data_IF_360468196423
#
_entry.id   IF_360468196423
#
_cell.length_a   1.000
_cell.length_b   1.000
_cell.length_c   1.000
_cell.angle_alpha   90.00
_cell.angle_beta   90.00
_cell.angle_gamma   90.00
#
_symmetry.space_group_name_H-M   'P 1'
#
loop_
_entity.id
_entity.type
_entity.pdbx_description
1 polymer ?
#
# COMPACT_ATOMS: atom_id res chain seq x y z
N UNK A 1 -14.16 -7.19 -14.67
CA UNK A 1 -13.76 -6.91 -15.45
C UNK A 1 -15.19 -5.95 -16.06
N UNK A 2 -15.88 -6.27 -16.50
CA UNK A 2 -16.67 -5.69 -16.95
C UNK A 2 -17.68 -3.99 -16.31
N UNK A 3 -17.25 -4.48 -15.21
CA UNK A 3 -17.54 -2.75 -14.12
C UNK A 3 -16.03 -2.04 -14.57
N UNK A 4 -15.25 -2.34 -14.45
CA UNK A 4 -13.51 -1.74 -15.04
C UNK A 4 -14.03 -0.98 -16.23
N UNK A 5 -14.24 -1.77 -17.00
CA UNK A 5 -14.89 -1.67 -18.66
C UNK A 5 -16.05 -0.21 -18.67
N UNK A 6 -17.12 -0.40 -17.90
CA UNK A 6 -17.68 0.35 -17.59
C UNK A 6 -17.38 1.79 -17.49
N UNK A 7 -16.73 1.79 -15.91
CA UNK A 7 -16.22 2.59 -16.16
C UNK A 7 -15.03 3.36 -16.76
N UNK A 8 -14.49 3.01 -17.58
CA UNK A 8 -13.61 3.44 -18.67
C UNK A 8 -14.49 4.28 -19.40
N UNK A 9 -15.95 3.14 -20.13
CA UNK A 9 -16.28 4.56 -20.84
C UNK A 9 -17.26 5.22 -20.70
N UNK A 10 -17.72 5.71 -19.51
CA UNK A 10 -18.68 6.92 -18.59
C UNK A 10 -17.57 7.75 -18.07
N UNK A 11 -16.53 7.29 -16.83
CA UNK A 11 -15.58 7.84 -16.32
C UNK A 11 -16.35 9.07 -15.25
N UNK A 12 -17.13 7.68 -14.44
CA UNK A 12 -18.40 8.48 -13.93
C UNK A 12 -19.14 7.10 -12.89
N UNK A 13 -19.65 7.40 -12.03
CA UNK A 13 -20.19 6.37 -11.67
C UNK A 13 -21.81 6.02 -12.07
N UNK A 14 -21.85 4.84 -12.48
CA UNK A 14 -23.14 4.93 -13.03
C UNK A 14 -24.59 4.92 -12.40
N UNK A 15 -25.68 5.06 -13.06
CA UNK A 15 -26.68 5.69 -12.83
C UNK A 15 -27.81 4.34 -12.68
N UNK A 16 -27.54 3.40 -13.53
CA UNK A 16 -28.29 2.10 -13.49
C UNK A 16 -27.47 1.06 -13.74
N UNK A 17 -28.14 -0.40 -13.51
CA UNK A 17 -27.37 -1.89 -13.65
C UNK A 17 -26.09 -1.87 -14.93
N UNK A 18 -25.06 -2.27 -14.94
CA UNK A 18 -24.01 -2.53 -15.44
C UNK A 18 -24.92 -2.59 -17.11
N UNK A 19 -25.63 -3.45 -17.15
CA UNK A 19 -25.88 -4.30 -18.34
C UNK A 19 -27.01 -3.09 -19.21
N UNK A 20 -27.67 -2.13 -18.30
CA UNK A 20 -28.49 -1.35 -18.86
C UNK A 20 -27.47 -0.03 -19.29
N UNK A 21 -26.48 0.57 -18.67
CA UNK A 21 -25.48 1.27 -19.03
C UNK A 21 -24.57 0.65 -20.43
N UNK A 22 -23.72 -0.53 -20.59
CA UNK A 22 -23.41 -0.62 -21.43
C UNK A 22 -24.09 -0.92 -22.36
N UNK A 23 -25.49 -1.82 -22.85
CA UNK A 23 -25.95 -1.67 -23.72
C UNK A 23 -26.53 -0.18 -23.90
N UNK A 24 -26.67 0.92 -23.23
CA UNK A 24 -27.15 2.42 -24.23
C UNK A 24 -25.80 2.92 -24.39
N UNK A 25 -24.80 2.83 -24.35
CA UNK A 25 -23.46 2.89 -24.22
C UNK A 25 -23.29 2.35 -25.76
N UNK A 26 -23.16 0.80 -26.43
CA UNK A 26 -23.28 0.58 -27.17
C UNK A 26 -24.65 0.98 -28.29
N UNK A 27 -26.04 1.28 -27.86
CA UNK A 27 -26.52 2.36 -28.84
C UNK A 27 -26.15 3.28 -29.68
N UNK A 28 -25.76 4.02 -28.08
CA UNK A 28 -24.89 5.35 -28.67
C UNK A 28 -23.89 4.92 -29.67
N UNK A 29 -22.84 4.57 -29.53
CA UNK A 29 -21.67 4.52 -30.52
C UNK A 29 -21.74 4.11 -31.58
N UNK A 30 -22.95 3.51 -32.08
CA UNK A 30 -23.55 3.26 -33.26
C UNK A 30 -22.22 2.14 -34.12
N UNK A 31 -21.82 1.37 -33.33
CA UNK A 31 -19.94 0.00 -33.37
C UNK A 31 -21.01 -0.82 -33.75
N UNK A 32 -20.62 -1.71 -34.89
CA UNK A 32 -21.29 -3.08 -35.23
C UNK A 32 -20.83 -4.24 -33.59
N UNK A 33 -21.63 -5.10 -33.70
CA UNK A 33 -21.33 -6.40 -32.57
C UNK A 33 -20.09 -6.43 -32.74
N UNK A 34 -19.06 -6.79 -33.56
CA UNK A 34 -17.87 -7.69 -34.03
C UNK A 34 -16.47 -6.15 -33.44
N UNK A 35 -16.88 -4.71 -33.57
CA UNK A 35 -16.20 -3.90 -33.14
C UNK A 35 -16.32 -3.71 -31.77
N UNK A 36 -17.56 -3.84 -31.20
CA UNK A 36 -17.63 -3.84 -30.02
C UNK A 36 -17.32 -4.91 -28.85
N UNK A 37 -17.10 -6.62 -29.39
CA UNK A 37 -16.75 -7.43 -29.01
C UNK A 37 -15.11 -7.17 -28.87
N UNK A 38 -14.64 -6.72 -29.98
CA UNK A 38 -13.20 -6.71 -30.20
C UNK A 38 -12.43 -5.69 -29.03
N UNK A 39 -13.45 -4.41 -28.76
CA UNK A 39 -13.20 -3.46 -27.69
C UNK A 39 -13.10 -4.22 -26.24
N UNK A 40 -13.99 -4.93 -26.33
CA UNK A 40 -14.13 -5.45 -25.18
C UNK A 40 -13.22 -6.42 -24.86
N UNK A 41 -12.59 -7.22 -25.51
CA UNK A 41 -11.55 -8.24 -25.87
C UNK A 41 -10.49 -7.22 -25.94
N UNK A 42 -9.73 -6.46 -25.87
CA UNK A 42 -8.59 -5.76 -26.00
C UNK A 42 -8.57 -5.32 -24.53
N UNK A 43 -9.59 -4.70 -24.24
CA UNK A 43 -9.63 -4.12 -22.94
C UNK A 43 -9.47 -4.73 -21.66
N UNK A 44 -9.95 -6.04 -21.71
CA UNK A 44 -9.62 -7.56 -21.20
C UNK A 44 -8.45 -8.09 -21.38
N UNK A 45 -7.71 -8.07 -21.73
CA UNK A 45 -6.23 -8.45 -22.57
C UNK A 45 -5.52 -6.72 -21.18
N UNK A 46 -5.60 -5.63 -21.29
CA UNK A 46 -5.48 -4.94 -20.42
C UNK A 46 -5.55 -4.84 -19.09
N UNK A 47 -7.05 -5.36 -18.57
CA UNK A 47 -7.04 -6.25 -17.36
C UNK A 47 -6.17 -6.70 -16.68
N UNK A 48 -6.17 -7.95 -17.64
CA UNK A 48 -5.84 -8.72 -17.43
C UNK A 48 -4.16 -8.74 -17.18
N UNK A 49 -3.68 -7.93 -18.03
CA UNK A 49 -2.35 -7.40 -17.48
C UNK A 49 -1.54 -6.48 -16.25
N UNK A 50 -3.05 -5.85 -15.93
CA UNK A 50 -2.73 -4.94 -14.89
C UNK A 50 -2.62 -5.78 -13.73
N UNK A 51 -3.45 -6.93 -13.81
CA UNK A 51 -3.71 -8.11 -12.47
C UNK A 51 -2.59 -8.65 -12.71
N UNK A 52 -1.69 -8.82 -13.71
CA UNK A 52 -0.75 -9.82 -13.62
C UNK A 52 1.06 -9.20 -13.20
N UNK A 53 0.87 -8.07 -13.28
CA UNK A 53 1.65 -6.81 -12.75
C UNK A 53 2.65 -7.52 -11.65
N UNK A 54 3.62 -7.46 -11.41
CA UNK A 54 4.94 -8.30 -10.62
C UNK A 54 5.59 -6.59 -9.94
N UNK A 55 5.14 -5.79 -10.50
CA UNK A 55 5.93 -4.68 -10.31
C UNK A 55 5.65 -4.25 -8.65
N UNK A 56 6.46 -3.32 -7.72
CA UNK A 56 6.74 -2.91 -6.32
C UNK A 56 5.18 -2.47 -6.42
N UNK A 57 4.76 -1.28 -7.12
CA UNK A 57 3.55 -0.50 -6.95
C UNK A 57 2.29 -1.17 -6.87
N UNK A 58 2.27 -1.98 -8.34
CA UNK A 58 1.60 -2.50 -7.80
C UNK A 58 0.70 -3.56 -7.25
N UNK A 59 1.76 -4.25 -6.51
CA UNK A 59 1.40 -4.82 -5.28
C UNK A 59 1.32 -4.03 -3.92
N UNK A 60 1.66 -3.20 -4.10
CA UNK A 60 1.35 -2.37 -2.92
C UNK A 60 -0.03 -2.04 -3.32
N UNK A 61 -0.79 -1.41 -4.30
CA UNK A 61 -2.71 -1.33 -4.61
C UNK A 61 -3.13 -2.53 -4.41
N UNK A 62 -2.19 -3.98 -4.39
CA UNK A 62 -3.62 -5.09 -4.25
C UNK A 62 -3.80 -4.78 -3.21
N UNK A 63 -3.15 -4.38 -1.86
CA UNK A 63 -3.48 -4.49 -1.05
C UNK A 63 -4.48 -3.54 -0.35
N UNK A 64 -5.18 -2.91 -0.99
CA UNK A 64 -5.79 -1.54 -0.82
C UNK A 64 -7.68 -2.73 -1.16
N UNK A 65 -8.43 -1.96 -0.13
CA UNK A 65 -9.61 -2.90 0.39
C UNK A 65 -10.55 -2.54 -1.30
N UNK A 66 -10.74 -1.64 -1.89
CA UNK A 66 -11.78 -0.93 -3.04
C UNK A 66 -10.49 -1.08 -4.51
N UNK A 67 -10.23 -2.40 -4.73
CA UNK A 67 -9.54 -2.15 -6.13
C UNK A 67 -10.10 -2.05 -7.05
N UNK A 68 -11.19 -2.07 -7.65
CA UNK A 68 -12.50 -1.40 -8.60
C UNK A 68 -11.50 -0.10 -9.30
N UNK A 69 -11.27 1.12 -8.35
CA UNK A 69 -11.08 2.42 -8.75
C UNK A 69 -9.21 2.04 -9.20
N UNK A 70 -8.09 1.53 -8.62
CA UNK A 70 -7.05 1.92 -9.19
C UNK A 70 -6.99 0.58 -10.08
N UNK A 71 -7.35 -0.62 -10.40
CA UNK A 71 -7.86 -1.22 -11.25
C UNK A 71 -8.43 -0.55 -12.43
N UNK A 72 -9.27 -0.21 -12.18
CA UNK A 72 -10.18 0.83 -13.79
C UNK A 72 -9.25 1.91 -14.14
N UNK A 73 -8.70 2.71 -13.18
CA UNK A 73 -7.71 3.83 -13.53
C UNK A 73 -6.47 3.08 -14.71
N UNK A 74 -5.55 2.02 -14.00
CA UNK A 74 -4.18 1.18 -14.36
C UNK A 74 -4.88 0.41 -15.79
N UNK A 75 -6.10 -0.24 -15.77
CA UNK A 75 -6.52 -1.17 -16.84
C UNK A 75 -6.90 0.05 -18.19
N UNK A 76 -7.65 1.19 -18.02
CA UNK A 76 -7.68 2.13 -19.11
C UNK A 76 -6.02 3.15 -19.08
N UNK A 77 -5.33 3.03 -18.41
CA UNK A 77 -3.71 3.70 -18.76
C UNK A 77 -3.33 2.49 -19.58
N UNK A 78 -3.04 1.34 -19.25
CA UNK A 78 -2.62 0.08 -20.19
C UNK A 78 -3.08 -0.17 -21.60
N UNK A 79 -4.56 0.28 -21.52
CA UNK A 79 -5.54 -0.38 -22.56
C UNK A 79 -5.41 0.93 -23.52
N UNK A 80 -4.83 1.93 -23.67
CA UNK A 80 -4.78 3.77 -24.82
C UNK A 80 -3.33 3.54 -24.03
N UNK A 81 -2.37 3.12 -23.74
CA UNK A 81 -0.90 3.28 -24.31
C UNK A 81 -0.45 3.99 -23.21
N UNK A 82 -0.85 4.59 -22.25
CA UNK A 82 -1.04 6.11 -21.74
C UNK A 82 0.76 6.23 -21.31
N UNK A 83 1.32 7.60 -21.62
CA UNK A 83 2.88 7.23 -21.50
C UNK A 83 3.63 7.46 -20.80
N UNK A 84 2.59 7.80 -19.24
CA UNK A 84 3.48 8.49 -18.58
C UNK A 84 2.67 6.86 -16.74
N UNK A 85 2.78 5.44 -17.66
CA UNK A 85 2.47 4.47 -16.51
C UNK A 85 3.21 4.38 -15.63
N UNK A 86 4.38 4.25 -15.52
CA UNK A 86 5.16 3.84 -14.05
C UNK A 86 4.88 5.13 -13.38
N UNK A 87 4.85 6.17 -13.71
CA UNK A 87 5.09 7.92 -12.88
C UNK A 87 2.97 7.73 -11.75
N UNK A 88 2.36 7.24 -13.25
CA UNK A 88 0.78 6.86 -12.69
C UNK A 88 1.03 6.26 -11.61
N UNK A 89 1.71 4.78 -11.47
CA UNK A 89 1.66 3.57 -10.71
C UNK A 89 2.05 4.20 -9.26
N UNK A 90 3.18 5.11 -9.40
CA UNK A 90 3.07 5.77 -8.64
C UNK A 90 2.90 6.71 -7.48
N UNK A 91 2.19 7.45 -8.13
CA UNK A 91 0.74 8.48 -7.44
C UNK A 91 -0.30 8.21 -7.14
N UNK A 92 -0.69 6.83 -7.79
CA UNK A 92 -1.67 6.21 -6.96
C UNK A 92 -1.44 5.12 -5.71
N UNK A 93 -0.23 4.67 -5.77
CA UNK A 93 0.04 4.09 -3.93
C UNK A 93 0.21 5.55 -3.14
N UNK A 94 1.01 6.69 -3.43
CA UNK A 94 0.85 7.58 -2.58
C UNK A 94 -0.55 8.31 -2.72
N UNK A 95 -1.26 8.71 -3.51
CA UNK A 95 -2.56 9.13 -3.10
C UNK A 95 -3.68 8.22 -2.36
N UNK A 96 -3.60 6.71 -2.29
CA UNK A 96 -4.39 5.53 -1.80
C UNK A 96 -4.11 5.36 -0.63
N UNK A 97 -2.85 5.44 -0.29
CA UNK A 97 -2.03 5.25 1.13
C UNK A 97 -2.68 6.18 1.98
N UNK A 98 -2.11 7.76 1.51
CA UNK A 98 -2.50 8.51 2.24
C UNK A 98 -3.74 8.79 2.50
N UNK A 99 -4.95 8.42 1.68
CA UNK A 99 -6.01 8.24 1.99
C UNK A 99 -6.69 7.21 2.86
N UNK A 100 -6.22 6.04 2.80
CA UNK A 100 -6.26 4.80 3.30
C UNK A 100 -5.69 4.94 5.21
N UNK A 101 -4.50 5.11 5.42
CA UNK A 101 -4.14 5.54 6.59
C UNK A 101 -4.94 6.65 7.58
N UNK A 102 -5.18 7.64 6.75
CA UNK A 102 -6.29 8.81 6.99
C UNK A 102 -7.30 8.36 7.33
N UNK A 103 -8.01 7.29 7.29
CA UNK A 103 -9.26 6.82 7.62
C UNK A 103 -10.30 6.99 6.42
N UNK A 104 -9.84 7.66 5.10
CA UNK A 104 -10.87 8.12 3.97
C UNK A 104 -11.61 6.77 3.94
N UNK A 105 -12.67 7.45 3.43
CA UNK A 105 -14.17 6.52 3.21
C UNK A 105 -13.92 6.94 1.25
N UNK A 106 -14.80 5.77 0.77
CA UNK A 106 -15.15 5.67 -0.75
C UNK A 106 -15.27 6.90 -0.75
N UNK A 107 -16.30 7.94 -0.13
CA UNK A 107 -16.93 8.71 -0.81
C UNK A 107 -16.21 9.64 -1.08
N UNK A 108 -14.77 9.70 -0.63
CA UNK A 108 -13.90 10.70 -0.35
C UNK A 108 -12.94 10.49 -1.44
N UNK A 109 -12.65 9.42 -2.33
CA UNK A 109 -12.01 9.05 -3.40
C UNK A 109 -12.34 8.73 -4.61
N UNK A 110 -14.15 8.35 -4.18
CA UNK A 110 -14.55 8.16 -5.98
C UNK A 110 -14.25 9.35 -6.87
N UNK A 111 -14.65 9.97 -6.81
CA UNK A 111 -14.76 11.40 -7.52
C UNK A 111 -13.46 11.55 -8.46
N UNK A 112 -12.77 11.45 -7.48
CA UNK A 112 -11.18 11.95 -8.18
C UNK A 112 -10.55 10.78 -8.92
N UNK A 113 -11.39 9.73 -8.82
CA UNK A 113 -10.78 8.21 -9.40
C UNK A 113 -11.46 8.61 -10.59
N UNK A 114 -12.56 8.96 -10.19
CA UNK A 114 -12.99 8.86 -11.68
C UNK A 114 -12.83 10.40 -12.59
N UNK A 115 -12.02 11.19 -11.91
CA UNK A 115 -11.39 12.44 -13.17
C UNK A 115 -10.10 11.84 -13.47
N UNK A 116 -9.47 11.32 -12.57
CA UNK A 116 -8.14 10.20 -12.85
C UNK A 116 -8.32 9.96 -14.44
N UNK A 117 -9.45 9.34 -14.85
CA UNK A 117 -10.19 8.41 -15.40
C UNK A 117 -10.03 9.17 -17.24
N UNK A 118 -10.91 10.78 -16.71
CA UNK A 118 -10.94 11.65 -17.91
C UNK A 118 -9.40 11.55 -17.99
N UNK A 119 -8.81 12.43 -17.33
CA UNK A 119 -7.35 12.98 -17.78
C UNK A 119 -6.61 11.95 -18.79
N UNK A 120 -6.81 10.65 -18.08
CA UNK A 120 -5.68 9.28 -19.11
C UNK A 120 -6.56 9.71 -20.25
N UNK A 121 -7.44 9.30 -20.28
CA UNK A 121 -8.27 9.58 -22.09
C UNK A 121 -7.86 11.55 -22.38
N UNK A 122 -7.76 12.00 -21.91
CA UNK A 122 -7.13 12.87 -22.49
C UNK A 122 -5.66 13.17 -22.87
N UNK A 123 -5.02 11.90 -22.72
CA UNK A 123 -3.50 12.04 -21.73
C UNK A 123 -2.77 13.07 -21.66
N UNK A 124 -3.79 13.27 -20.10
CA UNK A 124 -2.97 14.66 -19.55
C UNK A 124 -1.80 14.44 -19.11
N UNK A 125 -0.38 15.03 -19.00
CA UNK A 125 0.52 15.47 -18.20
C UNK A 125 0.29 14.66 -16.93
N UNK A 126 1.53 13.74 -16.74
CA UNK A 126 1.59 13.58 -15.20
C UNK A 126 1.48 14.85 -14.04
N UNK A 127 1.85 15.66 -14.38
CA UNK A 127 1.77 17.16 -13.55
C UNK A 127 -0.11 17.60 -13.27
N UNK A 128 -0.66 17.38 -14.56
CA UNK A 128 -2.49 17.37 -14.27
C UNK A 128 -2.96 16.66 -13.40
N UNK A 129 -2.26 15.43 -13.42
CA UNK A 129 -2.96 13.43 -12.75
C UNK A 129 -2.30 14.48 -11.12
N UNK A 130 -1.11 14.73 -10.81
CA UNK A 130 -0.53 14.95 -9.54
C UNK A 130 -1.48 16.17 -8.77
N UNK A 131 -1.70 17.52 -9.44
CA UNK A 131 -2.72 18.12 -9.11
C UNK A 131 -4.13 17.69 -8.93
N UNK A 132 -4.74 17.33 -9.31
CA UNK A 132 -5.99 16.51 -9.09
C UNK A 132 -6.33 15.88 -7.78
N UNK A 133 -4.77 14.90 -7.72
CA UNK A 133 -4.50 14.29 -6.64
C UNK A 133 -4.72 15.11 -5.53
N UNK A 134 -3.53 16.12 -5.47
CA UNK A 134 -3.47 16.95 -4.50
C UNK A 134 -4.92 17.52 -4.37
N UNK A 135 -5.39 18.09 -4.74
CA UNK A 135 -6.65 18.66 -4.59
C UNK A 135 -7.85 18.08 -3.48
N UNK A 136 -7.64 16.58 -3.82
CA UNK A 136 -8.25 15.77 -2.78
C UNK A 136 -7.69 15.65 -1.71
N UNK A 137 -6.71 15.72 -1.63
CA UNK A 137 -5.80 15.87 -0.31
C UNK A 137 -5.99 17.45 0.95
N UNK A 138 -5.89 17.99 0.07
CA UNK A 138 -5.67 19.35 0.68
C UNK A 138 -7.23 19.57 1.18
N UNK A 139 -8.09 19.47 0.60
CA UNK A 139 -9.24 19.68 0.71
C UNK A 139 -9.95 18.44 2.00
N UNK A 140 -9.51 17.66 2.21
CA UNK A 140 -9.45 16.92 3.13
C UNK A 140 -8.59 16.55 4.52
N UNK A 141 -7.24 17.80 4.31
CA UNK A 141 -6.22 17.47 5.37
C UNK A 141 -5.58 15.88 5.13
N UNK A 142 -5.83 15.39 4.36
CA UNK A 142 -5.51 13.92 4.15
C UNK A 142 -3.78 14.16 4.82
N UNK A 143 -2.84 14.47 4.01
CA UNK A 143 -1.62 14.45 3.98
C UNK A 143 -1.47 14.80 5.94
N UNK A 144 -1.94 16.10 6.36
CA UNK A 144 -1.75 15.96 7.90
C UNK A 144 -2.15 15.02 8.69
N UNK A 145 -3.32 13.84 8.77
CA UNK A 145 -3.69 12.85 9.25
C UNK A 145 -2.93 11.66 8.89
N UNK A 146 -3.14 11.89 7.24
CA UNK A 146 -1.38 10.31 7.21
C UNK A 146 -0.20 10.92 8.15
N UNK A 147 0.39 11.59 8.08
CA UNK A 147 1.47 11.99 9.32
C UNK A 147 1.16 11.70 10.52
N UNK A 148 0.60 12.23 11.03
CA UNK A 148 -0.12 11.48 12.65
C UNK A 148 -0.72 10.33 12.89
N UNK A 149 -1.23 9.70 12.14
CA UNK A 149 -1.24 8.28 12.39
C UNK A 149 -0.36 7.57 11.96
N UNK A 150 0.75 7.49 11.10
CA UNK A 150 1.94 6.51 10.59
C UNK A 150 2.85 7.51 12.01
N UNK A 151 2.90 8.50 12.26
CA UNK A 151 4.10 9.01 13.49
C UNK A 151 3.00 8.48 14.97
N UNK A 152 1.75 8.09 15.08
CA UNK A 152 1.06 7.95 16.61
C UNK A 152 2.18 6.65 16.95
N UNK A 153 1.78 6.51 18.45
CA UNK A 153 1.94 5.26 19.82
C UNK A 153 1.50 4.22 19.01
N UNK A 154 0.11 4.32 17.92
CA UNK A 154 -0.51 3.05 18.00
C UNK A 154 -1.18 3.15 16.45
N UNK A 155 0.04 2.02 16.04
CA UNK A 155 -0.23 1.49 14.90
C UNK A 155 -0.17 -0.28 14.83
N UNK A 156 -0.08 -0.51 15.66
CA UNK A 156 -0.41 -2.00 15.60
C UNK A 156 -1.87 -2.48 16.16
N UNK A 157 -2.34 -3.16 14.86
CA UNK A 157 -4.06 -3.36 14.61
C UNK A 157 -4.71 -2.62 13.78
N UNK A 158 -4.21 -1.24 13.17
CA UNK A 158 -5.19 -0.92 12.16
C UNK A 158 -4.82 -1.49 10.70
N UNK A 159 -5.72 -1.30 10.14
CA UNK A 159 -5.94 -2.25 8.91
C UNK A 159 -4.71 -2.03 8.06
N UNK A 160 -4.15 -1.08 7.88
CA UNK A 160 -2.91 -0.80 6.88
C UNK A 160 -1.18 -0.77 7.86
N UNK A 161 -1.51 -1.77 8.69
CA UNK A 161 -0.12 -1.72 9.43
C UNK A 161 1.26 -2.42 9.09
N UNK A 162 0.16 -4.19 8.57
CA UNK A 162 1.29 -4.80 7.50
C UNK A 162 1.67 -4.38 6.16
N UNK A 163 0.80 -3.21 5.68
CA UNK A 163 0.71 -2.67 4.24
C UNK A 163 1.59 -1.19 3.91
N UNK A 164 1.86 -0.56 5.23
CA UNK A 164 3.03 0.17 5.22
C UNK A 164 4.47 -0.56 5.55
N UNK A 165 4.59 -1.38 6.34
CA UNK A 165 6.07 -1.98 6.18
C UNK A 165 5.67 -3.22 4.98
N UNK A 166 5.16 -3.83 4.66
CA UNK A 166 5.63 -4.74 3.15
C UNK A 166 5.30 -3.13 2.01
N UNK A 167 5.31 -2.27 1.63
CA UNK A 167 6.08 -1.20 1.53
C UNK A 167 7.01 -0.72 1.58
N UNK A 168 7.67 -0.69 2.54
CA UNK A 168 9.34 -0.31 2.67
C UNK A 168 10.08 -1.55 2.42
N UNK A 169 8.91 -2.96 2.85
CA UNK A 169 9.74 -3.98 2.29
C UNK A 169 9.83 -4.07 0.96
N UNK A 170 8.90 -4.08 0.57
CA UNK A 170 9.49 -3.90 -1.64
C UNK A 170 10.09 -2.69 -2.32
N UNK A 171 10.12 -1.31 -1.19
CA UNK A 171 11.27 -0.57 -1.50
C UNK A 171 12.48 -1.06 -0.82
N UNK A 172 12.83 -1.64 -0.25
CA UNK A 172 14.40 -1.93 0.36
C UNK A 172 14.85 -2.85 -0.44
N UNK A 173 14.92 -2.73 -1.55
CA UNK A 173 16.09 -3.99 -2.66
C UNK A 173 15.60 -2.98 -4.51
N UNK A 174 16.81 -3.17 -4.88
CA UNK A 174 17.15 -2.28 -5.57
C UNK A 174 16.08 -3.23 -7.12
N UNK A 175 15.90 -4.54 -7.24
CA UNK A 175 14.87 -5.34 -8.35
C UNK A 175 13.89 -4.62 -8.45
N UNK A 176 13.64 -4.38 -9.79
CA UNK A 176 12.39 -3.96 -10.15
C UNK A 176 10.70 -4.67 -9.42
N UNK A 177 11.14 -6.36 -10.04
CA UNK A 177 10.22 -7.86 -9.98
C UNK A 177 10.13 -7.74 -8.28
N UNK A 178 8.69 -7.93 -8.27
CA UNK A 178 8.86 -8.33 -6.74
C UNK A 178 7.66 -9.73 -6.96
N UNK A 179 7.70 -11.00 -5.90
CA UNK A 179 6.24 -11.50 -5.95
C UNK A 179 5.78 -11.02 -4.96
N UNK A 180 4.72 -10.78 -5.49
CA UNK A 180 3.32 -10.30 -4.39
C UNK A 180 3.26 -11.41 -3.05
N UNK A 181 3.47 -10.63 -1.69
CA UNK A 181 3.50 -11.14 -0.04
C UNK A 181 1.98 -11.06 -0.12
N UNK A 182 1.41 -11.94 -0.06
CA UNK A 182 0.13 -12.13 0.40
C UNK A 182 -0.16 -11.95 2.32
N UNK A 183 -1.00 -10.82 2.80
CA UNK A 183 -1.69 -10.59 3.95
C UNK A 183 -2.45 -12.21 4.30
N UNK A 184 -2.03 -12.90 4.66
CA UNK A 184 -2.24 -14.33 5.26
C UNK A 184 -1.96 -14.90 6.70
N UNK A 185 -2.44 -16.18 7.43
CA UNK A 185 -1.63 -16.69 8.17
C UNK A 185 -0.16 -17.00 8.64
N UNK A 186 0.39 -16.78 7.57
CA UNK A 186 1.88 -16.57 7.75
C UNK A 186 2.62 -15.42 7.65
N UNK A 187 1.72 -14.61 7.46
CA UNK A 187 2.73 -13.20 7.47
C UNK A 187 2.35 -12.29 8.97
N UNK A 188 3.24 -12.40 10.01
CA UNK A 188 3.02 -12.11 11.32
C UNK A 188 3.78 -10.24 11.25
N UNK A 189 3.12 -9.55 11.94
CA UNK A 189 4.01 -8.31 12.97
C UNK A 189 4.33 -8.80 14.28
N UNK A 190 5.52 -8.67 14.19
CA UNK A 190 6.30 -8.93 15.16
C UNK A 190 6.31 -7.65 16.19
N UNK A 191 6.44 -7.49 17.48
CA UNK A 191 6.90 -6.53 18.25
C UNK A 191 8.07 -6.70 18.96
N UNK A 192 9.10 -5.81 18.63
CA UNK A 192 10.79 -5.71 19.13
C UNK A 192 10.50 -6.00 20.70
N UNK A 193 9.75 -4.78 21.33
CA UNK A 193 9.41 -4.54 22.45
C UNK A 193 8.18 -5.07 22.63
N UNK A 194 8.28 -6.52 23.60
CA UNK A 194 6.74 -7.42 23.47
C UNK A 194 5.96 -6.53 24.40
N UNK A 195 4.30 -6.93 23.75
CA UNK A 195 3.27 -6.55 24.91
C UNK A 195 3.02 -6.81 25.64
N UNK A 196 3.55 -7.84 25.88
CA UNK A 196 4.15 -8.78 27.80
C UNK A 196 5.73 -8.14 28.37
N UNK A 197 5.83 -7.47 28.84
CA UNK A 197 7.42 -7.32 28.69
C UNK A 197 7.53 -8.24 29.90
N UNK A 198 8.89 -9.01 30.12
CA UNK A 198 9.82 -9.40 30.70
C UNK A 198 10.31 -8.74 31.63
N UNK A 199 11.08 -8.91 32.69
CA UNK A 199 11.48 -8.12 33.88
C UNK A 199 12.94 -6.84 32.88
N UNK A 200 13.47 -7.60 32.21
CA UNK A 200 14.43 -7.08 31.66
C UNK A 200 14.38 -6.22 30.46
N UNK A 201 12.50 -6.13 30.44
CA UNK A 201 12.62 -4.43 29.02
C UNK A 201 12.22 -3.61 29.99
N UNK A 202 12.11 -4.30 31.54
CA UNK A 202 11.48 -2.95 32.59
C UNK A 202 13.02 -2.25 33.06
N UNK A 203 13.86 -3.14 33.17
CA UNK A 203 15.36 -2.63 33.15
C UNK A 203 15.48 -1.12 32.34
N UNK A 204 15.22 -1.45 30.75
CA UNK A 204 15.29 -0.32 30.02
C UNK A 204 14.27 0.66 29.88
N UNK A 205 13.17 0.01 29.75
CA UNK A 205 11.99 1.06 29.52
C UNK A 205 11.33 1.38 30.73
N UNK A 206 10.49 2.53 31.51
CA UNK A 206 9.62 3.15 31.99
C UNK A 206 8.42 2.87 31.65
N UNK A 207 7.26 2.96 32.45
CA UNK A 207 6.04 2.42 32.14
C UNK A 207 5.59 3.23 31.03
N UNK A 208 5.59 4.21 31.16
CA UNK A 208 5.00 5.39 29.88
C UNK A 208 5.94 5.61 28.87
N UNK A 209 7.25 4.58 28.91
CA UNK A 209 7.51 4.53 27.43
C UNK A 209 7.60 2.94 27.37
N UNK A 210 6.75 2.32 27.87
CA UNK A 210 6.06 0.77 27.24
C UNK A 210 4.89 1.40 26.86
N UNK A 211 4.31 1.92 27.20
CA UNK A 211 2.40 2.27 27.11
C UNK A 211 2.95 3.08 25.18
N UNK A 212 4.09 4.14 25.29
CA UNK A 212 3.93 5.29 24.37
C UNK A 212 4.23 4.53 23.09
N UNK A 213 5.53 2.95 23.00
CA UNK A 213 6.40 2.53 21.93
C UNK A 213 6.14 1.44 21.47
N UNK A 214 5.35 0.51 22.47
CA UNK A 214 4.72 -1.02 22.24
C UNK A 214 4.29 -1.05 20.92
N UNK A 215 2.90 -0.06 20.69
CA UNK A 215 2.42 -0.44 19.77
C UNK A 215 2.58 0.78 18.37
N UNK A 216 3.83 1.26 18.53
CA UNK A 216 4.41 2.55 17.48
C UNK A 216 4.81 1.78 16.30
N UNK A 217 4.88 2.17 15.22
CA UNK A 217 5.06 1.38 14.22
C UNK A 217 6.92 1.19 14.10
N UNK A 218 7.61 2.14 15.12
CA UNK A 218 9.18 1.80 15.17
C UNK A 218 9.58 0.28 15.14
N UNK A 219 8.42 -0.20 17.14
CA UNK A 219 8.72 -0.92 17.18
C UNK A 219 7.98 -1.99 16.70
N UNK A 220 7.65 -2.36 15.51
CA UNK A 220 7.09 -3.67 14.62
C UNK A 220 8.09 -3.59 13.65
N UNK A 221 8.16 -4.97 13.28
CA UNK A 221 8.14 -5.88 12.02
C UNK A 221 7.42 -7.18 11.23
N UNK A 222 8.01 -7.24 10.19
CA UNK A 222 7.45 -8.73 9.76
C UNK A 222 8.38 -10.14 9.73
N UNK A 223 7.97 -10.91 10.15
CA UNK A 223 8.23 -12.20 10.32
C UNK A 223 7.38 -13.02 9.98
N UNK A 224 7.91 -14.51 9.63
CA UNK A 224 7.10 -15.66 8.99
C UNK A 224 6.71 -16.25 10.70
N UNK A 225 5.63 -17.18 10.40
CA UNK A 225 5.22 -17.86 11.19
C UNK A 225 5.62 -18.43 12.52
N UNK A 226 6.81 -19.20 11.83
CA UNK A 226 8.11 -20.01 12.13
C UNK A 226 9.01 -19.45 13.17
N UNK A 227 9.54 -17.93 12.75
CA UNK A 227 10.56 -16.91 13.22
C UNK A 227 9.54 -16.41 14.25
N UNK A 228 8.30 -16.03 14.59
CA UNK A 228 7.20 -15.41 15.14
C UNK A 228 7.32 -16.31 16.39
N UNK A 229 7.19 -17.81 16.45
CA UNK A 229 6.65 -18.91 17.52
C UNK A 229 8.29 -18.53 17.54
N UNK A 230 9.44 -18.67 17.45
CA UNK A 230 10.72 -18.40 17.72
C UNK A 230 11.16 -17.18 18.85
N UNK A 231 10.28 -16.52 18.51
CA UNK A 231 11.28 -15.06 19.20
C UNK A 231 10.78 -14.60 20.89
N UNK A 232 9.43 -15.05 20.64
CA UNK A 232 8.45 -14.73 21.86
C UNK A 232 8.41 -13.62 22.66
N UNK A 233 7.92 -13.47 23.78
CA UNK A 233 8.30 -12.00 24.44
C UNK A 233 9.96 -12.03 24.96
N UNK A 234 11.05 -12.83 24.53
CA UNK A 234 12.36 -12.81 24.74
C UNK A 234 13.20 -11.33 24.79
N UNK A 235 14.46 -11.57 25.64
CA UNK A 235 14.99 -10.09 25.57
C UNK A 235 15.75 -9.63 24.03
N UNK A 236 15.80 -8.45 23.63
CA UNK A 236 15.99 -8.13 22.32
C UNK A 236 17.60 -9.06 21.56
N UNK A 237 18.12 -9.50 22.04
CA UNK A 237 19.46 -10.26 22.03
C UNK A 237 18.88 -11.64 21.75
N UNK A 238 18.04 -12.46 22.42
CA UNK A 238 17.37 -13.65 22.40
C UNK A 238 16.18 -13.55 20.50
N UNK A 239 15.81 -12.50 20.85
CA UNK A 239 15.09 -12.22 19.54
C UNK A 239 15.54 -12.07 18.10
N UNK A 240 17.18 -11.27 18.43
CA UNK A 240 17.97 -11.48 17.35
C UNK A 240 18.69 -12.97 16.60
N UNK A 241 18.90 -13.42 18.14
CA UNK A 241 19.49 -14.69 17.19
C UNK A 241 18.58 -15.52 16.99
N UNK A 242 16.84 -15.42 17.80
CA UNK A 242 15.81 -15.89 16.62
C UNK A 242 15.34 -15.81 15.16
N UNK A 243 15.59 -14.34 14.85
CA UNK A 243 15.48 -13.78 13.64
C UNK A 243 16.42 -14.37 12.64
N UNK A 244 18.12 -13.86 13.40
CA UNK A 244 19.48 -14.78 12.42
C UNK A 244 19.54 -16.49 12.34
N UNK A 245 19.30 -16.57 13.21
CA UNK A 245 19.94 -18.15 13.55
C UNK A 245 19.72 -19.38 14.22
N UNK A 246 18.67 -19.22 15.08
CA UNK A 246 18.26 -20.33 15.85
C UNK A 246 17.62 -21.59 15.09
N UNK A 247 17.52 -21.63 13.69
CA UNK A 247 17.59 -22.73 13.08
C UNK A 247 18.26 -23.25 11.53
N UNK A 248 18.80 -21.78 12.01
CA UNK A 248 20.27 -21.86 10.75
C UNK A 248 19.38 -21.26 9.53
N UNK A 249 18.16 -21.07 9.51
CA UNK A 249 17.51 -19.89 8.44
C UNK A 249 17.61 -18.44 9.09
N UNK A 250 17.78 -17.46 8.26
CA UNK A 250 17.48 -16.23 8.50
C UNK A 250 16.52 -15.69 8.21
N UNK A 251 15.44 -14.86 8.87
CA UNK A 251 14.67 -14.05 8.14
C UNK A 251 14.35 -13.82 6.84
N UNK A 252 13.53 -13.79 6.25
CA UNK A 252 13.15 -13.36 4.45
C UNK A 252 12.60 -11.98 4.68
N UNK A 253 12.62 -11.48 5.34
CA UNK A 253 11.85 -9.66 5.60
C UNK A 253 13.22 -9.29 5.74
N UNK A 254 13.81 -8.04 4.63
CA UNK A 254 15.02 -7.20 5.09
C UNK A 254 14.61 -6.15 5.90
N UNK A 255 13.17 -5.65 6.14
CA UNK A 255 12.94 -4.75 7.24
C UNK A 255 13.54 -5.77 8.59
N UNK A 256 13.28 -6.83 8.88
CA UNK A 256 13.55 -7.06 10.50
C UNK A 256 14.90 -7.64 9.93
N UNK A 257 15.79 -7.76 9.52
CA UNK A 257 17.31 -8.02 9.07
C UNK A 257 17.89 -6.39 9.37
N UNK A 258 17.28 -5.37 8.58
CA UNK A 258 18.02 -4.47 9.08
C UNK A 258 18.28 -4.09 10.74
N UNK A 259 17.00 -5.13 11.67
CA UNK A 259 17.37 -5.14 12.73
C UNK A 259 18.81 -6.08 13.53
N UNK A 260 19.61 -5.88 12.58
CA UNK A 260 20.59 -7.09 13.23
C UNK A 260 22.12 -6.41 13.31
N UNK A 261 21.93 -4.87 13.47
CA UNK A 261 22.54 -3.95 13.26
C UNK A 261 22.63 -3.01 14.61
N UNK A 262 21.62 -3.61 15.32
CA UNK A 262 21.72 -2.89 16.35
C UNK A 262 22.00 -4.06 17.58
N UNK A 263 23.06 -3.27 18.58
CA UNK A 263 23.62 -4.10 19.78
C UNK A 263 22.50 -4.06 20.90
N UNK A 264 22.21 -2.97 20.87
CA UNK A 264 20.43 -2.92 22.08
C UNK A 264 19.35 -2.09 21.50
N UNK A 265 18.17 -2.19 22.40
CA UNK A 265 17.26 -1.78 22.19
C UNK A 265 16.30 -0.93 23.32
N UNK A 266 16.68 0.33 23.12
CA UNK A 266 16.40 1.24 23.83
C UNK A 266 15.43 2.68 23.15
N UNK A 267 15.39 4.00 23.96
CA UNK A 267 14.92 4.59 22.89
C UNK A 267 15.97 5.23 22.11
N UNK A 268 16.80 5.34 22.24
CA UNK A 268 17.42 6.19 21.17
C UNK A 268 17.61 5.21 19.55
N UNK A 269 17.36 3.63 19.63
CA UNK A 269 17.11 2.77 18.71
C UNK A 269 15.98 3.22 18.68
N UNK A 270 14.53 3.35 19.19
CA UNK A 270 13.32 3.53 18.27
C UNK A 270 13.12 4.25 17.76
N UNK A 271 13.58 5.55 18.51
CA UNK A 271 13.86 6.87 17.57
C UNK A 271 13.95 7.11 16.02
N UNK A 272 15.80 6.39 16.26
CA UNK A 272 16.80 6.25 15.13
C UNK A 272 15.60 5.65 13.81
N UNK A 273 15.35 4.46 14.55
CA UNK A 273 14.43 3.62 13.45
C UNK A 273 13.34 3.91 13.00
N UNK A 274 12.24 4.75 14.03
CA UNK A 274 11.41 5.80 13.36
C UNK A 274 11.60 6.84 12.38
N UNK A 275 12.51 7.28 12.82
CA UNK A 275 12.89 8.47 11.61
C UNK A 275 13.11 7.66 10.38
N UNK A 276 14.28 6.87 10.58
CA UNK A 276 14.56 6.19 9.25
C UNK A 276 12.92 5.21 8.52
N UNK A 277 12.32 4.56 9.69
CA UNK A 277 11.19 4.33 8.25
C UNK A 277 10.14 5.01 8.11
N UNK A 278 9.80 6.11 8.99
CA UNK A 278 9.11 7.70 8.32
C UNK A 278 9.74 8.05 7.11
N UNK A 279 10.73 8.40 7.11
CA UNK A 279 11.90 8.92 5.67
C UNK A 279 11.34 7.69 4.53
N UNK A 280 11.41 6.84 4.57
CA UNK A 280 10.88 5.74 3.73
C UNK A 280 9.75 5.88 3.08
N UNK A 281 8.88 5.80 4.04
CA UNK A 281 7.46 6.16 3.58
C UNK A 281 7.18 7.73 2.88
N UNK A 282 7.55 8.66 3.66
CA UNK A 282 7.38 10.02 2.57
C UNK A 282 8.19 9.72 1.18
N UNK A 283 8.96 9.03 1.05
CA UNK A 283 9.85 9.50 -0.44
C UNK A 283 8.80 8.32 -1.00
N UNK A 284 7.96 7.93 -0.62
CA UNK A 284 6.69 7.31 -1.40
C UNK A 284 5.54 7.27 -1.74
N UNK A 285 4.79 8.08 -0.03
CA UNK A 285 3.79 8.39 -0.09
C UNK A 285 3.63 10.18 -0.18
N UNK A 286 4.65 10.99 0.35
CA UNK A 286 4.42 12.02 0.16
C UNK A 286 5.58 12.84 -0.71
N UNK A 287 4.51 12.78 -1.83
CA UNK A 287 4.82 12.99 -3.58
C UNK A 287 4.63 13.85 -3.88
N UNK A 288 3.55 14.78 -3.18
CA UNK A 288 2.83 15.98 -3.99
C UNK A 288 3.28 17.12 -3.30
#
# INVERSE_FOLDING_TARGET
>A
MLTTYLYFKISANPKHRLDKELLSIFAKENKSSLSIIKEIGDFSKAYIATLNSYDKNTNCLRYLKHKIYWTSILSTAVFLKYDHLEELKHSLVAYYYQNWIAGATVARIKQTSFNLLKLIKSNASIEEINAELQVNLKRYATTKTFKEEIYGSYVYGRKWDRAVLLLIEYFSSDGDSTTFIPINNKLHLEHILPQNPIEEWKEVFSDEEIDEWTHSLANLTLLSLRKNVQAKNYSFKEKIEAYKNKDNVVSSFVITQQLFEFDSWGMDELQTRQHALISKIYERLDIF
#
